data_IF_457243799612
#
_entry.id   IF_457243799612
#
_cell.length_a   1.000
_cell.length_b   1.000
_cell.length_c   1.000
_cell.angle_alpha   90.00
_cell.angle_beta   90.00
_cell.angle_gamma   90.00
#
_symmetry.space_group_name_H-M   'P 1'
#
loop_
_entity.id
_entity.type
_entity.pdbx_description
1 polymer ?
#
# COMPACT_ATOMS: atom_id res chain seq x y z
N UNK A 1 -29.13 -8.50 15.81
CA UNK A 1 -30.35 -7.84 15.13
C UNK A 1 -30.97 -8.99 14.57
N UNK A 2 -32.23 -9.21 15.01
CA UNK A 2 -33.00 -10.88 14.49
C UNK A 2 -31.95 -11.51 14.89
N UNK A 3 -31.82 -12.45 13.94
CA UNK A 3 -30.92 -13.07 13.36
C UNK A 3 -29.41 -13.12 13.28
N UNK A 4 -28.83 -11.79 13.12
CA UNK A 4 -27.74 -11.45 12.71
C UNK A 4 -26.85 -10.99 13.80
N UNK A 5 -25.27 -11.85 14.25
CA UNK A 5 -24.89 -11.48 15.16
C UNK A 5 -23.88 -10.36 15.15
N UNK A 6 -23.93 -9.52 15.51
CA UNK A 6 -22.95 -8.34 15.03
C UNK A 6 -22.08 -8.38 16.20
N UNK A 7 -20.59 -8.05 15.83
CA UNK A 7 -19.54 -8.29 16.63
C UNK A 7 -19.76 -7.04 17.27
N UNK A 8 -18.89 -6.91 18.60
CA UNK A 8 -18.56 -5.59 18.93
C UNK A 8 -17.66 -4.85 18.30
N UNK A 9 -17.95 -4.00 17.93
CA UNK A 9 -17.06 -2.71 17.01
C UNK A 9 -16.88 -1.54 17.57
N UNK A 10 -15.36 -0.99 17.55
CA UNK A 10 -15.13 0.25 17.86
C UNK A 10 -14.38 0.99 16.88
N UNK A 11 -14.85 1.95 16.44
CA UNK A 11 -14.72 3.06 15.04
C UNK A 11 -14.15 4.26 15.87
N UNK A 12 -12.96 4.03 15.11
CA UNK A 12 -12.07 5.38 15.69
C UNK A 12 -11.85 6.51 14.34
N UNK A 13 -12.20 7.74 14.24
CA UNK A 13 -12.12 8.99 13.27
C UNK A 13 -10.91 9.78 13.72
N UNK A 14 -9.99 10.23 12.73
CA UNK A 14 -8.89 11.01 12.93
C UNK A 14 -9.52 11.89 11.89
N UNK A 15 -9.26 13.09 11.90
CA UNK A 15 -9.05 14.22 10.50
C UNK A 15 -8.04 15.52 10.85
N UNK A 16 -7.46 15.52 9.93
CA UNK A 16 -6.59 16.47 9.80
C UNK A 16 -6.57 17.41 8.08
N UNK A 17 -6.23 18.14 8.06
CA UNK A 17 -6.23 19.76 6.71
C UNK A 17 -4.87 19.51 6.11
N UNK A 18 -4.70 19.13 4.86
CA UNK A 18 -3.61 18.88 3.96
C UNK A 18 -3.77 19.28 2.97
N UNK A 19 -2.69 19.64 2.28
CA UNK A 19 -2.76 20.29 0.95
C UNK A 19 -2.64 18.89 -0.56
N UNK A 20 -4.04 19.44 -1.30
CA UNK A 20 -4.46 17.72 -1.95
C UNK A 20 -2.80 17.74 -3.08
N UNK A 21 -1.99 19.17 -3.73
CA UNK A 21 -1.11 18.96 -4.28
C UNK A 21 0.03 18.37 -3.69
N UNK A 22 0.48 17.67 -2.52
CA UNK A 22 0.92 17.46 -2.01
C UNK A 22 0.91 15.55 -1.78
N UNK A 23 -0.05 14.97 -2.14
CA UNK A 23 -0.40 13.70 -1.93
C UNK A 23 -0.19 12.86 -2.41
N UNK A 24 0.45 11.82 -2.89
CA UNK A 24 0.74 10.79 -3.36
C UNK A 24 0.00 9.62 -3.10
N UNK A 25 -0.24 8.81 -4.19
CA UNK A 25 -1.39 7.06 -4.22
C UNK A 25 -0.35 6.56 -3.72
N UNK A 26 -0.91 5.38 -3.84
CA UNK A 26 -0.92 4.07 -3.08
C UNK A 26 -0.02 3.05 -4.44
N UNK A 27 -0.45 3.25 -5.43
CA UNK A 27 -0.15 2.25 -6.79
C UNK A 27 1.63 2.73 -6.96
N UNK A 28 2.04 1.78 -7.47
CA UNK A 28 3.75 1.93 -8.26
C UNK A 28 3.30 2.41 -9.32
N UNK A 29 4.30 3.85 -9.65
CA UNK A 29 4.08 4.58 -10.96
C UNK A 29 4.64 4.32 -11.98
N UNK A 30 5.94 3.51 -12.02
CA UNK A 30 7.18 3.19 -12.82
C UNK A 30 7.87 1.68 -12.79
N UNK A 31 8.27 1.43 -13.87
CA UNK A 31 9.28 0.27 -13.45
C UNK A 31 10.76 0.66 -13.64
N UNK A 32 11.56 0.34 -12.54
CA UNK A 32 12.73 0.66 -12.37
C UNK A 32 13.01 1.71 -11.22
N UNK A 33 11.84 0.96 -10.09
CA UNK A 33 12.05 2.20 -9.33
C UNK A 33 12.54 1.81 -8.10
N UNK A 34 13.60 2.32 -7.04
CA UNK A 34 13.91 1.85 -5.53
C UNK A 34 12.51 1.80 -4.90
N UNK A 35 12.37 0.73 -4.01
CA UNK A 35 11.28 0.80 -3.19
C UNK A 35 11.92 0.77 -1.51
N UNK A 36 11.38 1.67 -0.63
CA UNK A 36 12.01 1.41 0.58
C UNK A 36 11.01 1.30 1.58
N UNK A 37 11.57 1.13 2.90
CA UNK A 37 10.70 0.50 3.92
C UNK A 37 11.24 1.84 5.00
N UNK A 38 10.41 2.39 5.89
CA UNK A 38 10.74 3.23 6.90
C UNK A 38 9.57 2.58 8.06
N UNK A 39 10.20 1.95 8.72
CA UNK A 39 9.29 1.48 9.78
C UNK A 39 10.10 1.92 11.75
N UNK A 40 8.99 2.57 12.16
CA UNK A 40 9.52 2.55 13.74
C UNK A 40 9.94 1.33 14.59
N UNK A 41 11.02 1.94 15.85
CA UNK A 41 11.33 0.93 16.37
C UNK A 41 10.22 0.55 17.53
N UNK A 42 9.76 -1.07 17.48
CA UNK A 42 9.05 -1.22 18.68
C UNK A 42 9.15 -1.59 19.63
N UNK A 43 8.46 -1.53 20.58
CA UNK A 43 8.68 -2.04 22.07
C UNK A 43 8.76 -3.34 21.78
N UNK A 44 10.11 -3.79 22.40
CA UNK A 44 10.20 -4.98 22.73
C UNK A 44 9.13 -6.34 23.43
N UNK A 45 8.66 -5.77 24.21
CA UNK A 45 7.44 -6.54 25.44
C UNK A 45 5.84 -6.10 25.38
N UNK A 46 5.56 -5.25 24.13
CA UNK A 46 4.40 -4.96 23.76
C UNK A 46 4.06 -5.14 22.26
N UNK A 47 5.33 -4.88 21.84
CA UNK A 47 4.74 -4.30 20.35
C UNK A 47 4.74 -3.54 19.84
N UNK A 48 4.10 -2.41 20.49
CA UNK A 48 3.89 -1.41 20.09
C UNK A 48 4.83 -0.40 19.75
N UNK A 49 4.24 0.26 18.38
CA UNK A 49 5.42 1.43 18.20
C UNK A 49 5.91 2.21 19.06
N UNK A 50 7.27 2.83 18.74
CA UNK A 50 7.74 3.49 20.18
C UNK A 50 7.17 4.91 19.50
N UNK A 51 6.75 5.97 20.12
CA UNK A 51 6.28 7.30 19.46
C UNK A 51 7.23 7.91 19.31
N UNK A 52 8.17 8.23 19.47
CA UNK A 52 9.62 9.14 19.47
C UNK A 52 9.56 8.57 18.05
N UNK A 53 9.82 8.03 17.80
CA UNK A 53 10.48 6.85 16.65
C UNK A 53 9.00 7.05 15.20
N UNK A 54 8.47 6.47 15.80
CA UNK A 54 6.99 6.79 14.76
C UNK A 54 6.71 8.27 14.56
N UNK A 55 6.75 9.55 15.64
CA UNK A 55 6.53 10.58 15.20
C UNK A 55 8.18 11.04 14.10
N UNK A 56 9.12 10.86 14.09
CA UNK A 56 10.58 10.97 13.72
C UNK A 56 10.09 10.72 12.06
N UNK A 57 9.44 9.46 11.98
CA UNK A 57 9.46 8.73 10.42
C UNK A 57 8.36 9.74 9.67
N UNK A 58 7.41 9.60 10.37
CA UNK A 58 6.40 10.48 9.77
C UNK A 58 6.67 11.81 9.15
N UNK A 59 7.36 12.59 10.07
CA UNK A 59 7.80 13.51 9.76
C UNK A 59 9.19 13.99 8.57
N UNK A 60 9.64 12.40 8.73
CA UNK A 60 10.64 12.47 7.80
C UNK A 60 10.26 12.45 6.14
N UNK A 61 8.98 11.17 6.20
CA UNK A 61 8.42 11.16 4.83
C UNK A 61 7.20 12.02 4.40
N UNK A 62 6.69 12.46 5.43
CA UNK A 62 6.42 14.72 4.83
C UNK A 62 7.44 14.98 4.36
N UNK A 63 8.53 15.58 5.05
CA UNK A 63 9.81 16.18 4.34
C UNK A 63 9.84 15.32 2.45
N UNK A 64 9.95 14.17 2.71
CA UNK A 64 10.07 13.62 1.42
C UNK A 64 8.87 13.84 0.68
N UNK A 65 7.84 13.64 0.95
CA UNK A 65 6.90 14.09 -0.19
C UNK A 65 7.00 15.62 -0.30
N UNK A 66 7.10 16.65 0.38
CA UNK A 66 7.19 18.14 -0.04
C UNK A 66 8.37 17.98 -0.69
N UNK A 67 9.33 17.15 -0.57
CA UNK A 67 10.52 17.29 -1.86
C UNK A 67 10.55 16.93 -2.95
N UNK A 68 9.46 16.28 -3.42
CA UNK A 68 9.24 15.85 -4.27
C UNK A 68 9.77 14.30 -4.83
N UNK A 69 10.19 13.65 -3.53
CA UNK A 69 11.32 12.11 -3.39
C UNK A 69 10.60 11.07 -3.63
N UNK A 70 9.06 11.25 -3.27
CA UNK A 70 8.43 10.03 -3.23
C UNK A 70 7.20 9.89 -4.10
N UNK A 71 7.05 9.32 -5.30
CA UNK A 71 6.09 8.69 -6.24
C UNK A 71 4.78 7.86 -5.60
N UNK A 72 5.30 6.92 -4.79
CA UNK A 72 4.12 6.45 -4.38
C UNK A 72 4.25 5.96 -2.36
N UNK A 73 3.06 6.22 -1.85
CA UNK A 73 3.11 5.50 -0.92
C UNK A 73 2.32 4.39 0.07
N UNK A 74 2.33 3.87 0.72
CA UNK A 74 1.70 2.82 1.41
C UNK A 74 2.16 2.71 2.99
N UNK A 75 0.85 2.17 3.88
CA UNK A 75 1.01 1.74 5.00
C UNK A 75 0.98 0.53 5.09
N UNK A 76 1.79 -0.06 5.88
CA UNK A 76 1.98 -1.50 6.23
C UNK A 76 0.95 -2.00 7.07
N UNK A 77 -0.02 -2.91 6.69
CA UNK A 77 -1.27 -2.90 8.03
C UNK A 77 -1.18 -4.65 8.46
N UNK A 78 -2.31 -5.22 8.44
CA UNK A 78 -2.13 -6.73 8.81
C UNK A 78 -1.47 -7.68 8.25
N UNK A 79 -1.82 -7.64 6.88
CA UNK A 79 -1.08 -8.59 6.35
C UNK A 79 0.45 -8.35 5.71
N UNK A 80 0.79 -7.85 6.42
CA UNK A 80 2.48 -7.09 6.17
C UNK A 80 3.07 -6.77 4.98
N UNK A 81 3.75 -6.74 4.71
CA UNK A 81 4.77 -6.06 3.37
C UNK A 81 4.41 -6.79 2.24
N UNK A 82 3.65 -8.34 2.60
CA UNK A 82 3.41 -8.81 1.25
C UNK A 82 2.07 -8.21 0.86
N UNK A 83 0.87 -8.05 1.50
CA UNK A 83 0.14 -7.14 0.95
C UNK A 83 0.00 -5.99 1.01
N UNK A 84 0.64 -5.06 1.60
CA UNK A 84 0.96 -3.55 1.23
C UNK A 84 2.31 -3.80 -0.53
N UNK A 85 2.60 -4.17 -1.06
CA UNK A 85 3.60 -4.19 -2.02
C UNK A 85 2.43 -4.99 -2.97
N UNK A 86 1.94 -6.29 -2.80
CA UNK A 86 1.27 -6.65 -3.45
C UNK A 86 0.02 -5.35 -4.02
N UNK A 87 -0.89 -4.15 -3.13
CA UNK A 87 -1.82 -3.64 -3.24
C UNK A 87 -1.14 -2.59 -4.53
N UNK A 88 0.31 -1.95 -3.94
CA UNK A 88 0.69 -1.23 -5.12
C UNK A 88 1.12 -1.39 -5.84
N UNK A 89 1.35 -3.02 -7.00
CA UNK A 89 1.34 -3.61 -7.98
C UNK A 89 0.55 -3.49 -8.76
N UNK A 90 -0.83 -3.30 -8.51
CA UNK A 90 -2.30 -3.55 -9.22
C UNK A 90 -2.42 -2.56 -9.69
N UNK A 91 -2.58 -1.42 -9.48
CA UNK A 91 -2.89 0.02 -9.94
C UNK A 91 -2.41 -0.02 -11.63
N UNK A 92 -1.25 0.07 -11.74
CA UNK A 92 -0.57 0.15 -12.61
C UNK A 92 -0.22 -0.90 -13.88
N UNK A 93 -0.20 -2.21 -13.14
CA UNK A 93 0.20 -3.52 -13.02
C UNK A 93 1.76 -3.59 -13.10
N UNK A 94 1.93 -3.02 -12.51
CA UNK A 94 3.78 -2.96 -11.94
C UNK A 94 4.60 -4.29 -11.22
N UNK A 95 5.67 -4.78 -11.66
CA UNK A 95 5.40 -5.62 -10.73
C UNK A 95 6.55 -5.44 -9.85
N UNK A 96 7.58 -6.07 -8.62
CA UNK A 96 8.01 -6.06 -7.48
C UNK A 96 9.21 -7.16 -7.85
N UNK A 97 10.32 -6.94 -7.22
CA UNK A 97 11.67 -7.91 -6.83
C UNK A 97 12.13 -7.18 -5.83
N UNK A 98 12.04 -8.60 -5.09
CA UNK A 98 12.86 -8.39 -3.52
C UNK A 98 14.22 -8.17 -3.59
N UNK A 99 15.25 -7.37 -3.51
CA UNK A 99 16.29 -7.59 -3.19
C UNK A 99 17.31 -7.40 -1.75
N UNK A 100 16.17 -7.85 -0.96
CA UNK A 100 16.73 -7.74 0.59
C UNK A 100 16.35 -9.74 0.78
N UNK A 101 17.33 -9.54 2.49
CA UNK A 101 16.96 -11.33 3.04
C UNK A 101 15.97 -11.65 3.57
N UNK A 102 14.85 -10.51 3.26
CA UNK A 102 13.49 -10.92 4.28
C UNK A 102 13.14 -12.50 4.12
N UNK A 103 12.55 -13.14 5.22
CA UNK A 103 11.99 -14.75 5.11
C UNK A 103 10.50 -14.26 4.70
N UNK A 104 9.88 -15.15 4.14
CA UNK A 104 8.20 -15.22 3.92
C UNK A 104 7.60 -14.88 5.07
N UNK A 105 8.31 -15.58 6.57
CA UNK A 105 7.48 -15.33 7.85
C UNK A 105 7.67 -13.61 7.82
N UNK A 106 8.60 -12.68 7.66
CA UNK A 106 8.66 -11.43 8.01
C UNK A 106 7.73 -10.40 6.78
N UNK A 107 7.79 -11.07 5.27
CA UNK A 107 6.64 -10.62 4.66
C UNK A 107 5.37 -10.95 5.12
N UNK A 108 4.78 -11.47 6.32
CA UNK A 108 3.30 -11.43 6.38
C UNK A 108 2.90 -11.16 7.86
N UNK A 109 4.04 -10.39 8.50
CA UNK A 109 4.21 -10.01 9.79
C UNK A 109 3.92 -8.94 9.97
N UNK A 110 2.43 -8.58 11.14
CA UNK A 110 2.06 -6.93 10.80
C UNK A 110 2.97 -5.75 11.62
N UNK A 111 3.31 -4.83 10.73
CA UNK A 111 4.37 -4.13 10.80
C UNK A 111 3.43 -2.65 11.11
N UNK A 112 2.62 -2.70 11.75
CA UNK A 112 2.16 -1.34 12.14
C UNK A 112 2.64 -0.09 12.25
N UNK A 113 2.62 1.18 12.14
CA UNK A 113 3.51 2.16 12.05
C UNK A 113 4.72 2.47 10.66
N UNK A 114 4.50 1.78 10.10
CA UNK A 114 5.66 1.36 9.08
C UNK A 114 4.72 1.74 7.49
N UNK A 115 5.72 2.37 6.57
CA UNK A 115 5.44 2.61 5.75
C UNK A 115 6.45 2.29 4.24
N UNK A 116 5.69 1.62 3.52
CA UNK A 116 6.71 1.71 2.13
C UNK A 116 6.68 2.88 1.29
N UNK A 117 7.94 3.01 0.52
CA UNK A 117 7.67 4.39 -0.24
C UNK A 117 8.02 3.69 -1.86
N UNK A 118 7.45 4.01 -2.95
CA UNK A 118 8.56 4.07 -4.21
C UNK A 118 9.02 5.36 -4.20
N UNK A 119 10.34 5.43 -4.56
CA UNK A 119 11.35 6.71 -4.40
C UNK A 119 11.48 7.32 -6.20
N UNK A 120 11.45 8.65 -6.33
CA UNK A 120 11.34 8.99 -7.73
C UNK A 120 13.25 8.42 -7.93
N UNK A 121 14.19 8.88 -7.37
CA UNK A 121 15.58 8.65 -7.35
C UNK A 121 15.80 7.51 -5.96
N UNK A 122 17.27 7.22 -6.75
CA UNK A 122 18.25 6.12 -5.54
C UNK A 122 18.90 6.58 -4.32
N UNK A 123 17.96 8.06 -3.86
CA UNK A 123 18.51 8.39 -2.77
C UNK A 123 18.23 7.72 -1.37
N UNK A 124 19.09 7.36 -0.59
CA UNK A 124 19.49 6.73 0.74
C UNK A 124 17.77 6.74 1.65
N UNK A 125 16.74 6.54 1.32
CA UNK A 125 15.39 6.97 2.17
C UNK A 125 15.12 6.21 3.12
N UNK A 126 15.51 5.06 3.52
CA UNK A 126 14.74 3.87 4.36
C UNK A 126 15.94 2.28 4.42
N UNK A 127 15.03 1.35 4.77
CA UNK A 127 15.58 0.29 4.39
C UNK A 127 14.93 -0.27 3.24
N UNK A 128 16.28 -0.87 2.09
CA UNK A 128 15.83 -1.12 1.07
C UNK A 128 14.75 -2.40 1.34
N UNK A 129 13.82 -2.37 0.10
CA UNK A 129 12.81 -3.39 -0.15
C UNK A 129 13.37 -4.23 -1.10
N UNK A 130 13.42 -3.31 -2.32
CA UNK A 130 13.62 -3.78 -4.04
C UNK A 130 13.64 -2.86 -5.01
N UNK A 131 12.91 -3.26 -5.93
CA UNK A 131 13.15 -2.44 -7.07
C UNK A 131 11.54 -2.87 -7.80
N UNK A 132 10.80 -2.04 -8.05
CA UNK A 132 9.53 -2.16 -9.04
C UNK A 132 10.29 -2.79 -10.77
N UNK A 133 8.78 -3.93 -11.11
CA UNK A 133 9.55 -3.93 -12.53
C UNK A 133 8.86 -4.37 -14.14
N UNK A 134 8.67 -4.12 -14.79
CA UNK A 134 7.98 -3.92 -15.86
C UNK A 134 7.12 -5.54 -16.45
N UNK A 135 7.55 -6.40 -15.45
CA UNK A 135 7.17 -7.81 -15.52
C UNK A 135 5.56 -7.78 -14.56
N UNK A 136 4.68 -8.04 -14.89
CA UNK A 136 3.57 -8.35 -14.19
C UNK A 136 3.78 -9.13 -12.80
N UNK A 137 4.94 -9.34 -12.23
CA UNK A 137 5.51 -10.37 -11.21
C UNK A 137 5.76 -9.92 -9.82
N UNK A 138 5.88 -10.72 -9.13
CA UNK A 138 6.31 -10.73 -7.92
C UNK A 138 7.20 -11.55 -7.15
N UNK A 139 8.45 -11.16 -7.18
CA UNK A 139 9.94 -11.94 -7.27
C UNK A 139 9.70 -11.61 -5.34
N UNK A 140 9.88 -12.50 -4.81
CA UNK A 140 10.31 -12.67 -2.87
C UNK A 140 10.40 -14.28 -2.34
N UNK A 141 11.59 -13.58 -1.65
CA UNK A 141 12.18 -15.36 -0.59
C UNK A 141 12.58 -16.49 -2.10
N UNK A 142 12.86 -16.16 -3.23
CA UNK A 142 13.54 -17.36 -4.02
C UNK A 142 12.23 -17.53 -5.14
N UNK A 143 11.27 -17.41 -5.23
CA UNK A 143 10.04 -17.16 -5.67
C UNK A 143 9.28 -16.73 -6.23
N UNK A 144 8.86 -16.93 -8.01
CA UNK A 144 8.48 -15.90 -8.20
C UNK A 144 6.59 -15.75 -8.66
N UNK A 145 6.17 -15.35 -8.40
CA UNK A 145 4.47 -14.84 -8.48
C UNK A 145 3.84 -14.51 -9.60
N UNK A 146 3.11 -14.99 -10.06
CA UNK A 146 2.14 -14.04 -11.26
C UNK A 146 1.44 -13.13 -10.38
N UNK A 147 1.09 -11.91 -10.95
CA UNK A 147 0.51 -10.92 -10.30
C UNK A 147 -0.80 -11.19 -10.88
N UNK A 148 -1.22 -11.38 -12.13
CA UNK A 148 -2.26 -11.78 -12.61
C UNK A 148 -3.35 -12.60 -11.82
N UNK A 149 -2.35 -14.03 -11.59
CA UNK A 149 -3.07 -15.17 -10.88
C UNK A 149 -3.45 -14.55 -9.21
N UNK A 150 -2.62 -14.01 -8.70
CA UNK A 150 -2.51 -13.22 -7.75
C UNK A 150 -3.87 -12.30 -6.98
N UNK A 151 -3.83 -11.60 -8.09
CA UNK A 151 -5.41 -10.68 -8.57
C UNK A 151 -6.79 -10.73 -8.22
N UNK A 152 -6.85 -11.87 -9.61
CA UNK A 152 -7.93 -13.07 -9.48
C UNK A 152 -8.64 -13.53 -8.62
N UNK A 153 -7.72 -14.40 -7.72
CA UNK A 153 -7.68 -15.19 -6.58
C UNK A 153 -8.50 -13.59 -5.45
N UNK A 154 -7.19 -12.55 -5.29
CA UNK A 154 -7.66 -11.86 -4.25
C UNK A 154 -9.14 -11.30 -4.79
N UNK A 155 -9.44 -10.71 -5.84
CA UNK A 155 -11.08 -10.50 -6.09
C UNK A 155 -11.87 -12.02 -6.11
N UNK A 156 -11.74 -12.53 -7.07
CA UNK A 156 -12.35 -14.10 -6.76
C UNK A 156 -12.83 -14.14 -5.25
N UNK A 157 -12.30 -14.01 -4.54
CA UNK A 157 -12.94 -14.06 -2.95
C UNK A 157 -13.74 -13.97 -2.38
N UNK A 158 -14.49 -12.77 -2.70
CA UNK A 158 -15.83 -11.57 -1.95
C UNK A 158 -17.01 -12.21 -3.23
N UNK A 159 -16.55 -12.44 -4.60
CA UNK A 159 -17.75 -12.10 -5.73
C UNK A 159 -18.43 -13.59 -5.73
N UNK A 160 -19.06 -14.56 -5.14
CA UNK A 160 -20.04 -15.23 -4.67
C UNK A 160 -20.72 -14.40 -3.82
N UNK A 161 -20.25 -13.58 -2.82
CA UNK A 161 -21.36 -13.13 -2.00
C UNK A 161 -21.55 -11.66 -1.93
N UNK A 162 -20.35 -11.25 -2.70
CA UNK A 162 -20.67 -10.03 -3.00
C UNK A 162 -19.90 -9.35 -4.16
N UNK A 163 -20.46 -9.74 -5.56
CA UNK A 163 -20.67 -9.28 -6.74
C UNK A 163 -19.42 -8.02 -6.99
N UNK A 164 -18.28 -7.74 -7.66
CA UNK A 164 -18.02 -6.33 -7.90
C UNK A 164 -18.26 -6.55 -9.72
N UNK A 165 -18.39 -7.37 -10.38
CA UNK A 165 -18.87 -7.62 -11.85
C UNK A 165 -19.72 -7.68 -11.80
N UNK A 166 -20.69 -6.79 -11.98
CA UNK A 166 -22.35 -6.15 -12.33
C UNK A 166 -22.39 -6.87 -13.73
N UNK A 167 -22.91 -7.93 -14.45
CA UNK A 167 -23.60 -7.81 -15.72
C UNK A 167 -25.25 -6.65 -15.54
N UNK A 168 -24.50 -5.43 -16.02
CA UNK A 168 -25.43 -4.55 -16.22
C UNK A 168 -25.15 -3.78 -17.58
N UNK A 169 -26.00 -2.73 -18.27
CA UNK A 169 -25.72 -2.51 -18.83
C UNK A 169 -24.99 -0.91 -18.49
N UNK A 170 -24.04 -0.96 -19.70
CA UNK A 170 -23.10 0.19 -19.57
C UNK A 170 -23.81 1.35 -19.17
N UNK A 171 -23.20 1.74 -18.05
CA UNK A 171 -23.43 3.28 -17.78
C UNK A 171 -23.18 4.26 -18.86
N UNK A 172 -23.69 4.92 -19.50
CA UNK A 172 -23.56 5.75 -20.72
C UNK A 172 -22.94 6.96 -19.76
N UNK A 173 -21.65 6.80 -20.61
CA UNK A 173 -20.88 8.20 -20.36
C UNK A 173 -21.57 9.52 -19.86
N UNK A 174 -21.56 9.76 -18.88
CA UNK A 174 -22.02 11.32 -18.70
C UNK A 174 -21.31 12.49 -19.15
N UNK A 175 -21.91 12.96 -20.36
CA UNK A 175 -20.66 13.85 -20.76
C UNK A 175 -21.25 15.47 -20.35
N UNK A 176 -20.91 15.56 -18.89
CA UNK A 176 -21.26 16.89 -18.01
C UNK A 176 -20.12 17.30 -18.06
N UNK A 177 -19.82 18.82 -18.20
CA UNK A 177 -18.75 19.58 -17.76
C UNK A 177 -19.32 19.57 -16.63
N UNK A 178 -18.41 19.58 -15.65
CA UNK A 178 -18.75 19.43 -13.88
C UNK A 178 -17.96 21.27 -14.14
N UNK A 179 -19.35 22.04 -14.06
CA UNK A 179 -19.03 23.22 -13.47
C UNK A 179 -19.09 23.62 -12.45
N UNK A 180 -17.54 23.77 -11.46
CA UNK A 180 -17.79 24.13 -10.23
C UNK A 180 -18.40 25.28 -9.88
N UNK A 181 -19.33 25.17 -8.40
CA UNK A 181 -19.73 26.20 -8.04
C UNK A 181 -19.21 27.15 -7.93
N UNK A 182 -19.76 28.53 -8.30
CA UNK A 182 -19.32 29.86 -7.86
C UNK A 182 -18.63 30.18 -6.67
#
# INVERSE_FOLDING_TARGET
FEKLDVPPTLVSFATAIGKAGRVVSTEFKKPESTVVLIRPILDPVTGCPNFFSLKANYKKVEQMMEDGMVAAASSVGYGGLAEALFKMGLGNRIGFKMMNNMTTHDMFKPMYGSIVLEMVSDAPAGELLGETTADYTFECCGDKLDMAQLQEIWEGKLEPVYPYRKAGPTVEKINGKLTAPA
#
